data_IF_294065247875
#
_entry.id   IF_294065247875
#
_cell.length_a   1.000
_cell.length_b   1.000
_cell.length_c   1.000
_cell.angle_alpha   90.00
_cell.angle_beta   90.00
_cell.angle_gamma   90.00
#
_symmetry.space_group_name_H-M   'P 1'
#
loop_
_entity.id
_entity.type
_entity.pdbx_description
1 polymer ?
#
# COMPACT_ATOMS: atom_id res chain seq x y z
N UNK A 1 18.56 -14.04 7.94
CA UNK A 1 17.77 -13.67 7.75
C UNK A 1 16.60 -12.79 7.19
N UNK A 2 16.48 -12.35 7.35
CA UNK A 2 15.22 -11.93 7.63
C UNK A 2 14.62 -11.75 6.03
N UNK A 3 13.80 -11.92 5.84
CA UNK A 3 13.47 -11.74 4.39
C UNK A 3 12.20 -10.81 4.71
N UNK A 4 12.81 -10.11 5.12
CA UNK A 4 10.96 -9.03 5.10
C UNK A 4 11.27 -8.06 4.01
N UNK A 5 10.38 -7.65 3.34
CA UNK A 5 10.64 -6.97 2.34
C UNK A 5 9.42 -5.71 1.94
N UNK A 6 9.53 -5.43 1.02
CA UNK A 6 7.88 -4.18 0.88
C UNK A 6 8.44 -4.62 -0.65
N UNK A 7 6.81 -4.23 -1.14
CA UNK A 7 7.04 -4.93 -2.75
C UNK A 7 5.78 -3.70 -3.30
N UNK A 8 6.18 -2.23 -3.88
CA UNK A 8 5.59 -1.56 -4.59
C UNK A 8 5.08 -1.44 -5.94
N UNK A 9 3.38 -1.95 -5.69
CA UNK A 9 2.85 -2.55 -7.02
C UNK A 9 2.45 -1.44 -8.02
N UNK A 10 2.12 -0.56 -9.01
CA UNK A 10 1.75 0.29 -9.54
C UNK A 10 1.20 0.58 -10.95
N UNK A 11 0.74 0.83 -11.91
CA UNK A 11 0.05 -0.04 -13.16
C UNK A 11 1.15 0.79 -14.00
N UNK A 12 2.15 1.56 -13.83
CA UNK A 12 2.81 1.90 -15.00
C UNK A 12 4.02 1.55 -14.91
N UNK A 13 4.17 0.75 -13.88
CA UNK A 13 5.68 -0.13 -13.57
C UNK A 13 6.06 -1.06 -14.69
N UNK A 14 6.35 -0.17 -16.37
CA UNK A 14 6.52 -0.94 -16.89
C UNK A 14 7.51 -1.18 -16.86
N UNK A 15 8.46 -2.51 -16.87
CA UNK A 15 9.79 -2.50 -17.47
C UNK A 15 10.55 -2.37 -16.54
N UNK A 16 10.56 -1.94 -15.55
CA UNK A 16 11.26 -1.84 -14.12
C UNK A 16 12.06 -2.88 -13.73
N UNK A 17 13.55 -3.17 -13.96
CA UNK A 17 13.90 -4.37 -12.85
C UNK A 17 13.72 -4.36 -12.17
N UNK A 18 13.59 -5.42 -11.52
CA UNK A 18 13.71 -5.71 -10.00
C UNK A 18 14.70 -5.01 -9.20
N UNK A 19 13.90 -3.64 -8.87
CA UNK A 19 15.23 -2.59 -8.42
C UNK A 19 14.73 -2.88 -6.53
N UNK A 20 15.46 -2.49 -5.80
CA UNK A 20 16.25 -3.01 -4.60
C UNK A 20 15.10 -2.60 -3.71
N UNK A 21 14.75 -2.44 -2.14
CA UNK A 21 14.05 -1.85 -1.94
C UNK A 21 13.61 -0.32 -1.63
N UNK A 22 14.91 0.33 -1.40
CA UNK A 22 14.92 1.74 -1.45
C UNK A 22 14.66 2.60 -3.01
N UNK A 23 14.89 1.79 -3.62
CA UNK A 23 15.09 2.62 -5.50
C UNK A 23 13.28 2.27 -5.22
N UNK A 24 13.05 1.35 -5.17
CA UNK A 24 11.57 0.89 -5.52
C UNK A 24 10.54 1.83 -4.55
N UNK A 25 10.91 2.08 -3.54
CA UNK A 25 9.94 3.39 -3.07
C UNK A 25 10.52 4.44 -3.79
N UNK A 26 11.51 4.77 -3.76
CA UNK A 26 12.18 6.36 -3.97
C UNK A 26 11.54 6.70 -5.78
N UNK A 27 11.55 5.20 -6.42
CA UNK A 27 11.60 5.84 -7.98
C UNK A 27 9.75 5.89 -8.21
N UNK A 28 9.06 5.20 -7.49
CA UNK A 28 7.91 5.07 -7.90
C UNK A 28 7.23 6.13 -7.23
N UNK A 29 7.11 6.25 -6.18
CA UNK A 29 6.72 7.74 -5.27
C UNK A 29 7.52 8.75 -5.00
N UNK A 30 7.31 10.34 -5.29
CA UNK A 30 7.91 10.57 -4.77
C UNK A 30 7.83 10.91 -3.18
N UNK A 31 6.59 10.54 -2.85
CA UNK A 31 6.37 11.13 -1.19
C UNK A 31 6.85 9.74 -0.29
N UNK A 32 7.27 8.69 -1.15
CA UNK A 32 8.08 7.70 -0.15
C UNK A 32 9.55 7.57 0.36
N UNK A 33 10.31 9.21 -0.52
CA UNK A 33 11.30 9.17 -0.54
C UNK A 33 11.41 9.62 1.12
N UNK A 34 12.86 9.33 1.18
CA UNK A 34 13.98 8.96 2.44
C UNK A 34 13.27 10.46 3.08
N UNK A 35 12.97 10.11 4.59
CA UNK A 35 13.06 11.30 5.01
C UNK A 35 11.76 11.78 5.72
N UNK A 36 10.93 11.25 4.84
CA UNK A 36 8.97 11.33 4.56
C UNK A 36 8.46 10.71 5.45
N UNK A 37 7.29 11.34 6.04
CA UNK A 37 6.50 10.65 6.89
C UNK A 37 6.13 9.43 5.98
N UNK A 38 5.73 8.88 5.74
CA UNK A 38 5.27 8.16 5.03
C UNK A 38 6.39 6.84 5.12
N UNK A 39 7.70 7.38 4.25
CA UNK A 39 8.83 6.70 4.46
C UNK A 39 9.12 5.90 5.68
N UNK A 40 8.71 6.56 7.02
CA UNK A 40 8.84 6.63 8.21
C UNK A 40 8.42 5.61 8.54
N UNK A 41 6.83 5.40 8.41
CA UNK A 41 6.01 4.74 8.59
C UNK A 41 6.13 3.25 7.96
N UNK A 42 6.40 3.38 6.90
CA UNK A 42 6.81 2.04 5.92
C UNK A 42 7.74 1.20 6.68
N UNK A 43 9.06 1.97 7.42
CA UNK A 43 10.20 1.51 7.76
C UNK A 43 9.48 0.94 9.01
N UNK A 44 8.95 1.63 10.10
CA UNK A 44 8.36 1.57 10.89
C UNK A 44 7.52 0.07 11.07
N UNK A 45 6.84 -0.27 10.04
CA UNK A 45 5.90 -1.40 9.91
C UNK A 45 6.86 -3.05 9.30
N UNK A 46 7.81 -2.56 8.90
CA UNK A 46 9.22 -3.37 8.31
C UNK A 46 9.83 -4.05 9.57
N UNK A 47 10.26 -3.25 10.58
CA UNK A 47 10.81 -3.36 11.76
C UNK A 47 9.85 -4.65 13.01
N UNK A 48 8.91 -4.05 12.82
CA UNK A 48 7.55 -4.70 13.60
C UNK A 48 7.43 -6.00 13.65
N UNK A 49 7.96 -6.27 12.57
CA UNK A 49 7.71 -7.48 11.92
C UNK A 49 6.30 -8.09 11.02
N UNK A 50 5.14 -7.01 10.92
CA UNK A 50 4.10 -7.49 11.03
C UNK A 50 4.12 -6.99 9.29
N UNK A 51 2.86 -7.62 8.16
CA UNK A 51 2.50 -7.48 7.23
C UNK A 51 2.13 -5.83 6.80
N UNK A 52 1.61 -5.32 5.72
CA UNK A 52 0.69 -4.59 5.91
C UNK A 52 0.07 -4.48 4.32
N UNK A 53 -0.77 -3.65 3.67
CA UNK A 53 -1.09 -3.81 2.38
C UNK A 53 -1.87 -2.27 2.34
N UNK A 54 -1.12 -1.17 1.83
CA UNK A 54 -1.20 0.41 1.78
C UNK A 54 -1.49 0.66 0.71
N UNK A 55 -2.94 1.23 0.05
CA UNK A 55 -3.35 2.08 -0.79
C UNK A 55 -2.39 3.29 -0.77
N UNK A 56 -1.80 3.93 -1.73
CA UNK A 56 -1.67 5.23 -2.01
C UNK A 56 -2.35 6.07 -2.97
N UNK A 57 -3.70 6.40 -2.43
CA UNK A 57 -4.36 7.10 -3.06
C UNK A 57 -5.83 6.75 -2.51
N UNK A 58 -6.65 8.00 -3.50
CA UNK A 58 -7.98 6.92 -2.55
C UNK A 58 -9.04 8.38 -3.63
N UNK A 59 -10.10 7.51 -4.44
CA UNK A 59 -11.17 8.24 -5.13
C UNK A 59 -12.40 7.21 -5.23
N UNK A 60 -13.30 7.79 -6.12
CA UNK A 60 -14.52 6.81 -6.03
C UNK A 60 -14.10 5.40 -6.68
N UNK A 61 -13.32 5.27 -7.49
CA UNK A 61 -12.76 3.92 -7.49
C UNK A 61 -12.31 3.12 -6.54
N UNK A 62 -11.35 3.67 -5.70
CA UNK A 62 -11.27 3.14 -4.65
C UNK A 62 -12.11 2.78 -3.74
N UNK A 63 -12.76 3.53 -4.06
CA UNK A 63 -13.94 3.68 -2.37
C UNK A 63 -14.45 2.21 -2.94
N UNK A 64 -15.22 2.10 -4.68
CA UNK A 64 -16.15 1.20 -5.02
C UNK A 64 -15.75 -0.33 -3.90
N UNK A 65 -14.30 -0.60 -4.53
CA UNK A 65 -13.71 -1.65 -4.25
C UNK A 65 -13.48 -1.88 -2.85
N UNK A 66 -13.35 -1.37 -1.76
CA UNK A 66 -13.03 -1.51 -0.33
C UNK A 66 -14.59 -1.91 0.72
N UNK A 67 -14.55 -2.67 0.87
CA UNK A 67 -15.11 -3.62 1.98
C UNK A 67 -15.20 -3.63 3.36
N UNK A 68 -15.90 -3.24 3.78
CA UNK A 68 -16.18 -3.11 5.37
C UNK A 68 -15.06 -2.27 5.82
N UNK A 69 -14.38 -2.07 7.12
CA UNK A 69 -13.55 -1.75 7.92
C UNK A 69 -13.80 -0.63 8.40
N UNK A 70 -12.81 0.79 8.78
CA UNK A 70 -13.18 1.74 8.91
C UNK A 70 -13.20 3.41 8.55
N UNK A 71 -13.89 4.15 8.34
CA UNK A 71 -13.74 5.16 7.26
C UNK A 71 -13.08 6.44 8.79
N UNK A 72 -12.15 6.48 8.69
CA UNK A 72 -11.15 7.23 9.58
C UNK A 72 -10.85 9.06 8.88
N UNK A 73 -10.38 9.25 7.92
CA UNK A 73 -9.85 10.27 7.30
C UNK A 73 -9.31 11.79 8.53
N UNK A 74 -8.46 10.79 9.16
CA UNK A 74 -7.16 11.19 10.09
C UNK A 74 -6.41 11.90 9.43
N UNK A 75 -5.48 12.60 10.07
CA UNK A 75 -4.23 13.16 9.65
C UNK A 75 -3.07 12.30 9.53
N UNK A 76 -2.25 11.96 8.73
CA UNK A 76 -1.20 10.94 8.89
C UNK A 76 -0.36 11.15 9.68
N UNK A 77 0.25 10.24 10.10
CA UNK A 77 1.34 10.00 10.95
C UNK A 77 1.59 8.75 11.15
N UNK A 78 3.51 8.47 11.37
CA UNK A 78 3.83 7.33 10.77
C UNK A 78 3.37 5.87 11.93
N UNK A 79 3.47 6.61 13.71
CA UNK A 79 2.48 6.06 14.44
C UNK A 79 1.58 5.85 14.33
N UNK A 80 0.42 6.74 13.75
CA UNK A 80 -0.81 5.77 13.65
C UNK A 80 -0.60 4.87 12.36
N UNK A 81 -0.24 4.96 11.11
CA UNK A 81 0.21 4.16 10.21
C UNK A 81 0.67 2.74 10.99
N UNK A 82 1.83 2.59 11.52
CA UNK A 82 1.86 1.38 12.10
C UNK A 82 1.09 0.47 12.88
N UNK A 83 0.41 1.64 13.71
CA UNK A 83 -0.72 0.81 14.75
C UNK A 83 -1.99 0.44 13.26
N UNK A 84 -2.58 1.25 12.65
CA UNK A 84 -3.85 0.76 12.33
C UNK A 84 -3.19 -0.59 11.46
N UNK A 85 -2.27 -0.89 11.17
CA UNK A 85 -1.63 -1.64 10.11
C UNK A 85 -1.22 -2.96 10.79
N UNK A 86 -1.54 -3.16 12.08
CA UNK A 86 -1.73 -4.33 13.05
C UNK A 86 -3.11 -4.68 12.46
N UNK A 87 -3.83 -4.30 11.82
CA UNK A 87 -5.15 -4.79 12.07
C UNK A 87 -5.53 -5.64 10.60
N UNK A 88 -6.09 -6.42 10.60
CA UNK A 88 -6.28 -7.13 8.99
C UNK A 88 -6.64 -6.29 8.36
N UNK A 89 -6.42 -6.34 6.72
CA UNK A 89 -6.67 -5.78 5.92
C UNK A 89 -6.08 -4.21 5.20
N UNK A 90 -6.51 -3.58 4.46
CA UNK A 90 -5.58 -2.85 4.25
C UNK A 90 -5.73 -1.20 4.86
N UNK A 91 -4.97 -0.64 4.40
CA UNK A 91 -5.05 1.00 5.09
C UNK A 91 -4.58 1.72 3.62
N UNK A 92 -6.06 2.92 3.48
CA UNK A 92 -5.91 3.93 2.05
C UNK A 92 -5.50 4.96 2.65
N UNK A 93 -4.83 5.55 2.07
CA UNK A 93 -4.06 7.03 2.21
C UNK A 93 -5.17 7.64 1.27
N UNK A 94 -4.75 9.03 1.47
CA UNK A 94 -4.96 10.29 0.38
C UNK A 94 -4.17 10.08 -0.66
N UNK A 95 -4.06 10.87 -1.52
CA UNK A 95 -3.46 10.53 -2.64
C UNK A 95 -2.31 11.47 -2.28
N UNK A 96 -2.11 12.76 -1.23
CA UNK A 96 -0.86 13.62 -1.12
C UNK A 96 -0.40 12.80 -0.15
N UNK A 97 -0.69 11.80 0.48
CA UNK A 97 -0.22 10.97 1.70
C UNK A 97 -0.42 11.87 3.22
N UNK A 98 -1.19 12.89 2.95
CA UNK A 98 -1.18 13.68 4.49
C UNK A 98 -2.30 13.08 5.12
N UNK A 99 -3.48 12.51 4.32
CA UNK A 99 -4.63 11.82 5.65
C UNK A 99 -4.50 10.55 5.35
N UNK A 100 -4.86 9.70 6.73
CA UNK A 100 -5.09 7.78 6.42
C UNK A 100 -6.80 7.97 6.48
N UNK A 101 -7.11 7.76 5.24
CA UNK A 101 -8.85 7.83 5.09
C UNK A 101 -9.74 6.40 5.75
N UNK A 102 -9.12 5.59 5.27
CA UNK A 102 -9.52 4.18 5.62
C UNK A 102 -8.93 3.35 6.28
N UNK A 103 -9.29 2.28 6.70
CA UNK A 103 -8.20 1.30 7.44
C UNK A 103 -9.17 -0.48 7.65
N UNK A 104 -8.52 -1.49 7.99
CA UNK A 104 -8.63 -2.51 7.83
C UNK A 104 -9.79 -2.69 6.94
N UNK A 105 -9.95 -2.07 5.62
CA UNK A 105 -10.41 -2.82 4.58
C UNK A 105 -10.33 -4.05 4.01
N UNK A 106 -11.05 -4.70 3.17
CA UNK A 106 -11.02 -5.63 2.71
C UNK A 106 -11.10 -5.26 0.97
N UNK A 107 -9.84 -5.10 0.18
CA UNK A 107 -9.82 -4.97 -1.20
C UNK A 107 -10.63 -5.78 -1.89
N UNK A 108 -11.58 -5.36 -2.62
CA UNK A 108 -12.05 -6.98 -3.82
C UNK A 108 -12.16 -5.82 -5.14
N UNK A 109 -10.68 -5.64 -5.64
CA UNK A 109 -11.00 -5.31 -7.02
C UNK A 109 -11.64 -6.84 -8.01
N UNK A 110 -11.62 -6.71 -9.07
CA UNK A 110 -11.87 -6.97 -10.19
C UNK A 110 -11.26 -8.70 -10.35
N UNK A 111 -12.10 -9.35 -10.20
CA UNK A 111 -11.19 -10.97 -10.42
C UNK A 111 -10.96 -11.09 -11.25
N UNK A 112 -11.13 -10.68 -12.63
CA UNK A 112 -10.83 -10.57 -13.95
C UNK A 112 -10.08 -10.20 -14.44
N UNK A 113 -9.24 -9.28 -13.71
CA UNK A 113 -8.16 -8.62 -14.07
C UNK A 113 -7.13 -10.02 -13.91
N UNK A 114 -6.26 -9.71 -15.38
CA UNK A 114 -4.84 -11.29 -14.98
C UNK A 114 -3.75 -10.81 -14.07
N UNK A 115 -3.28 -11.64 -13.37
CA UNK A 115 -2.24 -11.36 -12.58
C UNK A 115 -0.90 -12.32 -12.53
N UNK A 116 -0.21 -12.44 -12.66
CA UNK A 116 0.94 -13.06 -12.32
C UNK A 116 1.55 -13.28 -10.69
N UNK A 117 0.96 -12.73 -9.78
CA UNK A 117 1.28 -12.60 -8.37
C UNK A 117 0.68 -14.20 -7.66
N UNK A 118 1.65 -14.91 -6.79
CA UNK A 118 0.84 -15.92 -6.27
C UNK A 118 0.42 -16.12 -5.00
N UNK A 119 0.81 -14.64 -4.02
CA UNK A 119 -0.08 -14.91 -3.16
C UNK A 119 -1.38 -14.39 -2.73
N UNK A 120 -2.07 -13.92 -1.95
CA UNK A 120 -3.59 -13.82 -2.09
C UNK A 120 -3.25 -12.10 -1.85
N UNK A 121 -2.91 -11.38 -1.13
CA UNK A 121 -2.50 -10.02 -0.73
C UNK A 121 -1.83 -9.80 -2.19
N UNK A 122 -0.62 -9.78 -2.45
CA UNK A 122 -0.05 -9.43 -3.73
C UNK A 122 -0.45 -9.27 -4.86
N UNK A 123 -1.36 -10.72 -5.37
CA UNK A 123 -2.52 -10.42 -6.50
C UNK A 123 -3.69 -9.53 -5.89
N UNK A 124 -4.23 -9.22 -4.56
CA UNK A 124 -5.37 -8.25 -4.64
C UNK A 124 -4.88 -6.78 -4.94
N UNK A 125 -3.15 -6.86 -4.82
CA UNK A 125 -2.39 -5.41 -4.73
C UNK A 125 -2.58 -5.39 -6.40
N UNK A 126 -2.19 -6.02 -6.79
CA UNK A 126 -2.07 -5.75 -8.11
C UNK A 126 -3.16 -5.64 -8.70
N UNK A 127 -4.17 -6.31 -9.11
CA UNK A 127 -5.63 -6.03 -9.03
C UNK A 127 -5.94 -4.95 -8.93
N UNK A 128 -5.40 -4.09 -7.79
CA UNK A 128 -6.28 -2.79 -7.11
C UNK A 128 -5.48 -1.87 -7.81
N UNK A 129 -4.07 -1.93 -7.71
CA UNK A 129 -3.33 -0.94 -8.50
C UNK A 129 -3.91 -0.88 -10.00
N UNK A 130 -4.05 -1.84 -10.87
CA UNK A 130 -4.39 -1.40 -12.11
C UNK A 130 -5.57 -0.86 -12.04
N UNK A 131 -6.62 -1.43 -11.78
CA UNK A 131 -7.99 -0.92 -11.22
C UNK A 131 -8.15 0.62 -11.19
N UNK A 132 -7.27 0.82 -10.10
CA UNK A 132 -7.59 2.38 -9.39
C UNK A 132 -6.39 3.07 -10.15
N UNK A 133 -5.57 2.69 -10.95
CA UNK A 133 -4.18 3.59 -11.33
C UNK A 133 -3.40 4.27 -9.83
N UNK A 134 -3.57 3.62 -8.88
CA UNK A 134 -2.78 4.45 -7.78
C UNK A 134 -2.37 3.48 -7.65
N UNK A 135 -0.85 3.46 -6.74
CA UNK A 135 0.27 2.59 -5.94
C UNK A 135 -0.29 1.96 -5.12
N UNK A 136 0.07 0.55 -4.68
CA UNK A 136 -0.04 -0.35 -3.61
C UNK A 136 0.92 -0.58 -3.32
N UNK A 137 1.26 -0.85 -1.81
CA UNK A 137 2.60 -1.70 -0.94
C UNK A 137 2.08 -2.49 -0.35
N UNK A 138 2.59 -3.54 -0.43
CA UNK A 138 2.47 -4.87 0.46
C UNK A 138 4.35 -4.98 1.09
N UNK A 139 3.82 -5.10 2.49
CA UNK A 139 4.88 -5.54 2.80
C UNK A 139 4.31 -6.66 4.04
N UNK A 140 5.96 -7.59 4.09
CA UNK A 140 6.43 -8.46 4.43
C UNK A 140 6.52 -8.75 5.70
#
# INVERSE_FOLDING_TARGET
>A
MSSRTATLVQVNDSVTPEPRLGEQLRSALPRVAPGTGLRDGLERILRGGTGALIVLGYDDDTERLCDGGFHLDIEFAPTRLRELSKMDGAVVLSGDGKRIVRANVQLMPDPSIPTEESGIRHRAAERTAIQTGFPVNTLA
#
